data_IF_693565844307
#
_entry.id   IF_693565844307
#
_cell.length_a   1.000
_cell.length_b   1.000
_cell.length_c   1.000
_cell.angle_alpha   90.00
_cell.angle_beta   90.00
_cell.angle_gamma   90.00
#
_symmetry.space_group_name_H-M   'P 1'
#
loop_
_entity.id
_entity.type
_entity.pdbx_description
1 polymer ?
#
# COMPACT_ATOMS: atom_id res chain seq x y z
N UNK A 1 6.29 3.76 -20.73
CA UNK A 1 6.75 4.55 -20.01
C UNK A 1 6.97 4.31 -18.42
N UNK A 2 8.65 4.96 -18.91
CA UNK A 2 9.45 4.22 -17.60
C UNK A 2 8.74 4.75 -16.27
N UNK A 3 8.36 5.71 -15.75
CA UNK A 3 8.42 6.56 -14.80
C UNK A 3 6.41 6.09 -14.31
N UNK A 4 5.97 5.40 -15.11
CA UNK A 4 4.83 4.45 -14.73
C UNK A 4 4.65 3.53 -14.38
N UNK A 5 5.95 2.67 -15.02
CA UNK A 5 6.05 1.24 -14.49
C UNK A 5 6.83 0.96 -13.01
N UNK A 6 7.92 2.32 -12.96
CA UNK A 6 8.41 2.82 -11.41
C UNK A 6 6.92 2.85 -10.23
N UNK A 7 6.57 3.64 -10.88
CA UNK A 7 5.30 3.85 -9.74
C UNK A 7 4.40 2.36 -9.64
N UNK A 8 4.25 2.04 -10.90
CA UNK A 8 3.35 0.71 -10.06
C UNK A 8 4.36 -0.60 -9.87
N UNK A 9 5.31 -0.76 -10.25
CA UNK A 9 6.77 -1.18 -8.95
C UNK A 9 6.33 -1.08 -7.59
N UNK A 10 6.68 0.17 -7.03
CA UNK A 10 6.58 0.73 -5.41
C UNK A 10 4.88 0.05 -5.15
N UNK A 11 4.16 0.14 -5.82
CA UNK A 11 2.40 -0.41 -5.46
C UNK A 11 2.24 -1.28 -5.29
N UNK A 12 2.55 -2.57 -6.21
CA UNK A 12 3.16 -3.76 -5.86
C UNK A 12 3.55 -4.26 -5.15
N UNK A 13 4.51 -3.56 -4.79
CA UNK A 13 5.42 -3.90 -3.71
C UNK A 13 4.90 -3.44 -2.07
N UNK A 14 4.51 -2.45 -2.16
CA UNK A 14 3.11 -2.50 -0.77
C UNK A 14 2.37 -3.13 -0.93
N UNK A 15 1.61 -3.13 -1.94
CA UNK A 15 0.61 -4.54 -1.52
C UNK A 15 1.08 -5.66 -1.25
N UNK A 16 1.73 -6.14 -2.33
CA UNK A 16 2.40 -7.74 -1.58
C UNK A 16 2.82 -7.30 -0.34
N UNK A 17 3.93 -6.99 0.19
CA UNK A 17 4.08 -6.93 1.04
C UNK A 17 3.52 -7.01 2.36
N UNK A 18 2.26 -5.66 2.32
CA UNK A 18 1.01 -5.66 3.77
C UNK A 18 0.12 -7.47 3.21
N UNK A 19 0.11 -7.68 2.29
CA UNK A 19 -1.16 -8.96 1.88
C UNK A 19 0.03 -9.80 2.66
N UNK A 20 1.34 -10.19 2.26
CA UNK A 20 2.20 -11.46 2.76
C UNK A 20 2.27 -11.09 4.57
N UNK A 21 2.21 -9.93 4.54
CA UNK A 21 2.63 -9.98 6.15
C UNK A 21 1.10 -10.52 6.83
N UNK A 22 0.11 -9.69 6.66
CA UNK A 22 -1.51 -9.94 7.28
C UNK A 22 -1.84 -11.31 7.19
N UNK A 23 -1.58 -11.74 5.79
CA UNK A 23 -2.38 -13.38 5.77
C UNK A 23 -1.49 -14.38 6.30
N UNK A 24 -0.36 -14.08 6.60
CA UNK A 24 0.44 -15.18 7.15
C UNK A 24 0.68 -14.96 9.41
N UNK A 25 -0.10 -13.64 9.61
CA UNK A 25 0.24 -13.77 10.47
C UNK A 25 -1.22 -13.46 11.28
N UNK A 26 -1.46 -14.43 12.31
CA UNK A 26 -3.13 -14.07 13.11
C UNK A 26 -3.03 -12.48 13.80
N UNK A 27 -2.26 -12.33 14.55
CA UNK A 27 -2.17 -11.10 15.10
C UNK A 27 -2.32 -9.53 14.13
N UNK A 28 -1.50 -9.76 13.13
CA UNK A 28 -1.89 -8.89 12.10
C UNK A 28 -3.09 -8.70 11.49
N UNK A 29 -3.59 -10.01 11.49
CA UNK A 29 -4.88 -10.09 10.87
C UNK A 29 -5.73 -9.48 11.45
N UNK A 30 -6.01 -9.97 12.80
CA UNK A 30 -6.51 -9.43 13.59
C UNK A 30 -6.33 -7.89 13.74
N UNK A 31 -5.58 -7.44 14.28
CA UNK A 31 -5.01 -5.70 13.95
C UNK A 31 -5.96 -4.87 13.02
N UNK A 32 -5.82 -5.71 11.66
CA UNK A 32 -6.19 -4.88 10.49
C UNK A 32 -7.76 -5.17 10.47
N UNK A 33 -8.08 -6.51 11.36
CA UNK A 33 -10.10 -6.45 11.13
C UNK A 33 -10.37 -5.63 12.29
N UNK A 34 -9.60 -5.30 13.29
CA UNK A 34 -10.26 -4.46 14.42
C UNK A 34 -9.99 -2.76 13.99
N UNK A 35 -9.25 -2.87 13.25
CA UNK A 35 -8.84 -1.26 12.98
C UNK A 35 -9.44 -0.63 11.65
N UNK A 36 -9.67 -1.15 10.55
CA UNK A 36 -9.85 -0.75 9.69
C UNK A 36 -11.69 -0.96 9.42
N UNK A 37 -11.92 0.31 9.05
CA UNK A 37 -13.43 0.94 9.33
C UNK A 37 -14.41 -0.21 8.37
N UNK A 38 -14.45 -0.58 7.37
CA UNK A 38 -15.18 -1.69 6.55
C UNK A 38 -14.98 -3.12 7.06
N UNK A 39 -13.71 -3.82 7.80
CA UNK A 39 -14.23 -4.61 8.77
C UNK A 39 -15.03 -4.20 10.23
N UNK A 40 -14.70 -3.27 10.55
CA UNK A 40 -15.15 -2.84 12.02
C UNK A 40 -16.61 -2.64 11.98
N UNK A 41 -17.25 -2.36 11.23
CA UNK A 41 -18.85 -2.14 10.54
C UNK A 41 -19.27 -3.57 9.96
N UNK A 42 -18.93 -4.98 9.71
CA UNK A 42 -19.20 -5.96 9.65
C UNK A 42 -19.48 -7.23 10.90
N UNK A 43 -20.94 -7.30 10.97
CA UNK A 43 -21.23 -8.25 11.94
C UNK A 43 -21.69 -9.45 11.40
N UNK A 44 -21.90 -10.19 12.51
CA UNK A 44 -22.11 -11.64 11.90
C UNK A 44 -22.95 -12.16 13.22
N UNK A 45 -23.84 -13.26 12.88
CA UNK A 45 -24.34 -14.02 13.83
C UNK A 45 -23.83 -15.01 14.72
N UNK A 46 -24.24 -15.60 15.52
CA UNK A 46 -23.47 -16.24 16.29
C UNK A 46 -23.30 -17.71 15.30
N UNK A 47 -24.68 -17.92 14.74
CA UNK A 47 -24.52 -18.89 13.52
C UNK A 47 -23.91 -18.99 12.94
N UNK A 48 -23.17 -17.69 12.08
CA UNK A 48 -22.34 -17.67 11.43
C UNK A 48 -20.84 -17.32 11.37
N UNK A 49 -20.25 -17.09 12.77
CA UNK A 49 -19.22 -16.81 13.71
C UNK A 49 -18.20 -18.01 12.82
N UNK A 50 -18.53 -19.05 13.05
CA UNK A 50 -17.73 -20.54 12.58
C UNK A 50 -17.67 -20.47 11.28
N UNK A 51 -18.29 -20.27 10.31
CA UNK A 51 -17.87 -20.17 9.01
C UNK A 51 -17.25 -19.00 8.44
N UNK A 52 -17.34 -17.97 9.09
CA UNK A 52 -16.67 -16.78 8.66
C UNK A 52 -15.28 -16.78 9.80
N UNK A 53 -14.59 -17.45 10.59
CA UNK A 53 -13.79 -17.89 11.20
C UNK A 53 -13.19 -18.17 10.12
N UNK A 54 -13.75 -19.86 10.03
CA UNK A 54 -12.88 -20.67 9.04
C UNK A 54 -12.36 -20.15 7.18
N UNK A 55 -13.01 -19.04 7.03
CA UNK A 55 -12.89 -18.49 5.47
C UNK A 55 -12.22 -16.97 6.03
N UNK A 56 -11.67 -16.17 6.82
CA UNK A 56 -11.19 -15.06 7.50
C UNK A 56 -10.41 -14.78 6.55
N UNK A 57 -8.89 -16.16 6.37
CA UNK A 57 -7.71 -15.21 5.71
C UNK A 57 -8.10 -15.35 3.87
N UNK A 58 -9.21 -15.96 3.68
CA UNK A 58 -9.58 -15.60 2.62
C UNK A 58 -10.27 -14.15 2.19
N UNK A 59 -11.21 -14.29 3.52
CA UNK A 59 -11.78 -12.85 2.98
C UNK A 59 -10.70 -11.51 2.88
N UNK A 60 -10.15 -11.57 3.88
CA UNK A 60 -9.23 -10.77 4.49
C UNK A 60 -8.12 -10.35 2.92
N UNK A 61 -7.99 -11.43 2.56
CA UNK A 61 -7.12 -11.41 1.37
C UNK A 61 -8.00 -10.75 0.15
N UNK A 62 -9.20 -11.46 -0.33
CA UNK A 62 -10.23 -10.54 -1.37
C UNK A 62 -9.93 -9.02 -1.21
N UNK A 63 -10.13 -8.57 0.14
CA UNK A 63 -10.72 -6.85 0.04
C UNK A 63 -9.59 -6.49 -0.14
N UNK A 64 -7.97 -6.87 0.64
CA UNK A 64 -6.73 -6.38 0.52
C UNK A 64 -6.53 -6.23 -1.34
N UNK A 65 -6.80 -7.55 -1.99
CA UNK A 65 -6.69 -7.38 -3.46
C UNK A 65 -7.39 -6.42 -4.06
N UNK A 66 -8.39 -6.41 -3.74
CA UNK A 66 -9.38 -5.31 -4.07
C UNK A 66 -9.01 -3.72 -4.19
N UNK A 67 -8.45 -3.70 -2.99
CA UNK A 67 -8.30 -2.24 -2.12
C UNK A 67 -6.85 -1.66 -3.20
N UNK A 68 -6.79 -0.55 -3.53
CA UNK A 68 -6.52 0.59 -4.71
C UNK A 68 -5.26 0.91 -3.55
N UNK A 69 -4.22 0.21 -3.79
CA UNK A 69 -2.68 0.74 -3.34
C UNK A 69 -2.09 1.65 -3.78
N UNK A 70 -2.49 2.85 -4.58
CA UNK A 70 -1.92 4.00 -4.88
C UNK A 70 -2.64 5.02 -4.32
N UNK A 71 -4.01 4.80 -3.17
CA UNK A 71 -4.44 5.35 -2.95
C UNK A 71 -3.41 5.78 -1.06
N UNK A 72 -2.65 6.62 -1.11
CA UNK A 72 -1.69 6.77 -0.50
C UNK A 72 -2.41 7.17 1.22
N UNK A 73 -3.62 8.12 0.87
CA UNK A 73 -3.83 8.72 2.15
C UNK A 73 -4.85 7.14 3.31
N UNK A 74 -5.33 6.39 2.49
CA UNK A 74 -5.84 5.07 2.99
C UNK A 74 -4.85 4.10 3.44
N UNK A 75 -3.92 4.09 2.34
CA UNK A 75 -2.63 2.88 2.91
C UNK A 75 -1.49 3.24 4.13
N UNK A 76 -1.33 4.43 4.05
CA UNK A 76 -0.59 5.37 5.31
C UNK A 76 -0.97 4.65 6.34
N UNK A 77 -1.95 5.25 6.57
CA UNK A 77 -2.57 4.87 8.06
C UNK A 77 -2.82 3.08 8.38
N UNK A 78 -3.03 2.35 7.08
CA UNK A 78 -2.97 0.85 7.54
C UNK A 78 -1.67 0.31 7.47
N UNK A 79 -0.64 0.84 7.31
CA UNK A 79 0.83 0.59 7.59
C UNK A 79 1.04 0.81 9.07
N UNK A 80 0.40 2.08 9.24
CA UNK A 80 1.06 2.72 10.39
C UNK A 80 0.68 1.82 12.02
N UNK A 81 -0.77 1.61 11.74
CA UNK A 81 -1.64 1.19 12.63
C UNK A 81 -1.55 -0.52 12.67
N UNK A 82 -1.25 -1.27 11.49
CA UNK A 82 -0.80 -2.70 11.65
C UNK A 82 0.37 -3.36 11.91
N UNK A 83 0.98 -2.64 10.57
CA UNK A 83 2.53 -2.84 10.59
C UNK A 83 3.55 -2.37 11.77
N UNK A 84 2.80 -1.09 12.61
CA UNK A 84 3.73 -0.26 13.50
C UNK A 84 4.73 0.26 12.58
N UNK A 85 4.50 0.87 11.24
CA UNK A 85 5.99 0.99 10.57
C UNK A 85 5.03 2.91 10.24
N UNK A 86 6.39 3.94 10.57
CA UNK A 86 6.27 4.68 10.48
C UNK A 86 6.95 5.36 8.97
N UNK A 87 6.14 5.78 8.38
CA UNK A 87 6.41 6.70 6.91
C UNK A 87 7.46 7.29 7.12
N UNK A 88 9.02 7.96 6.29
CA UNK A 88 9.51 9.24 6.54
C UNK A 88 8.57 9.79 5.69
N UNK A 89 9.37 11.14 5.22
CA UNK A 89 8.21 12.41 3.78
C UNK A 89 8.03 11.24 2.83
N UNK A 90 6.51 11.02 2.58
CA UNK A 90 6.06 10.77 1.31
C UNK A 90 5.18 11.55 -0.05
N UNK A 91 5.77 12.90 0.64
CA UNK A 91 5.52 13.81 -0.49
C UNK A 91 5.90 13.49 -1.82
N UNK A 92 7.06 12.77 -2.19
CA UNK A 92 7.74 12.49 -3.43
C UNK A 92 6.79 11.34 -3.99
N UNK A 93 6.38 10.88 -2.95
CA UNK A 93 5.44 9.53 -3.78
C UNK A 93 4.36 10.05 -4.26
N UNK A 94 3.47 10.84 -3.26
CA UNK A 94 2.28 11.12 -3.94
C UNK A 94 2.35 12.15 -5.18
N UNK A 95 3.34 12.97 -4.95
CA UNK A 95 3.75 13.60 -6.93
C UNK A 95 4.09 12.87 -7.60
N UNK A 96 4.20 11.26 -7.58
CA UNK A 96 5.04 10.56 -8.65
C UNK A 96 3.83 9.69 -8.99
N UNK A 97 2.81 9.69 -8.22
CA UNK A 97 1.62 8.88 -8.24
C UNK A 97 0.68 10.13 -9.18
N UNK A 98 0.50 11.55 -8.79
CA UNK A 98 -0.03 12.03 -9.62
C UNK A 98 0.26 12.55 -10.79
N UNK A 99 2.07 12.39 -11.05
CA UNK A 99 2.76 12.31 -12.83
C UNK A 99 2.12 11.05 -13.43
N UNK A 100 1.60 10.44 -12.74
CA UNK A 100 1.32 9.11 -13.29
C UNK A 100 0.55 9.14 -13.91
N UNK A 101 -0.62 9.74 -13.27
CA UNK A 101 -2.30 9.66 -13.23
C UNK A 101 -2.16 10.69 -14.80
N UNK A 102 -1.42 12.23 -14.54
CA UNK A 102 -1.16 12.78 -15.92
C UNK A 102 -0.88 12.23 -17.28
N UNK A 103 0.16 11.13 -16.81
CA UNK A 103 1.13 10.34 -17.88
C UNK A 103 0.13 9.09 -19.15
N UNK A 104 -0.94 8.94 -17.98
CA UNK A 104 -2.17 7.96 -18.66
C UNK A 104 -2.94 8.35 -19.21
N UNK A 105 -3.66 9.68 -18.10
CA UNK A 105 -4.95 9.95 -18.76
C UNK A 105 -4.60 11.33 -19.53
N UNK A 106 -4.25 12.14 -19.26
CA UNK A 106 -3.86 13.73 -20.04
C UNK A 106 -2.23 13.72 -21.07
N UNK A 107 -1.91 12.61 -21.43
CA UNK A 107 -0.99 12.27 -21.90
C UNK A 107 0.31 13.00 -21.57
N UNK A 108 0.69 13.34 -20.75
CA UNK A 108 1.92 13.63 -20.25
C UNK A 108 1.43 15.37 -19.76
N UNK A 109 0.22 15.65 -19.74
CA UNK A 109 -0.12 16.96 -19.28
C UNK A 109 -1.10 17.06 -17.94
N UNK A 110 -0.58 18.55 -16.69
CA UNK A 110 -1.30 18.47 -15.80
C UNK A 110 -3.04 18.80 -16.37
N UNK A 111 -3.39 18.88 -15.05
CA UNK A 111 -4.78 20.05 -15.35
C UNK A 111 -5.43 21.20 -15.74
N UNK A 112 -4.08 21.91 -15.55
CA UNK A 112 -3.94 23.52 -16.46
C UNK A 112 -3.30 23.63 -17.93
N UNK A 113 -2.97 22.19 -18.04
CA UNK A 113 -2.37 21.83 -19.70
C UNK A 113 -0.91 21.93 -19.66
N UNK A 114 -0.63 22.38 -18.94
CA UNK A 114 0.83 22.22 -18.68
C UNK A 114 1.56 20.76 -19.23
N UNK A 115 2.82 20.78 -19.45
CA UNK A 115 3.62 19.53 -19.74
C UNK A 115 4.35 18.95 -18.38
N UNK A 116 4.21 18.06 -18.18
CA UNK A 116 4.66 17.31 -16.75
C UNK A 116 6.41 17.21 -17.54
N UNK A 117 6.92 17.58 -16.71
CA UNK A 117 8.25 16.94 -16.89
C UNK A 117 8.92 15.89 -15.83
N UNK A 118 9.48 15.23 -17.20
CA UNK A 118 9.88 13.81 -16.67
C UNK A 118 11.26 13.42 -17.33
N UNK A 119 11.92 14.00 -16.36
CA UNK A 119 13.61 13.41 -17.10
C UNK A 119 14.17 12.28 -17.07
N UNK A 120 15.19 12.08 -17.46
CA UNK A 120 16.48 10.97 -16.79
C UNK A 120 16.44 11.15 -15.78
N UNK A 121 16.77 12.38 -15.17
CA UNK A 121 17.60 12.54 -13.66
C UNK A 121 16.13 12.28 -12.75
N UNK A 122 14.66 13.07 -13.30
CA UNK A 122 13.81 12.72 -12.40
C UNK A 122 13.31 11.22 -12.30
N UNK A 123 13.40 10.52 -13.28
CA UNK A 123 13.74 8.85 -13.18
C UNK A 123 14.12 8.26 -12.00
N UNK A 124 15.91 8.58 -11.82
CA UNK A 124 16.94 8.48 -10.85
C UNK A 124 16.38 9.16 -9.90
N UNK A 125 16.22 10.20 -9.55
CA UNK A 125 15.70 9.99 -8.25
C UNK A 125 14.75 9.53 -7.68
N UNK A 126 13.47 9.26 -8.76
CA UNK A 126 12.38 8.27 -8.25
C UNK A 126 12.92 6.72 -7.67
N UNK A 127 13.86 6.64 -8.51
CA UNK A 127 14.33 5.01 -8.32
C UNK A 127 14.82 4.86 -7.19
N UNK A 128 15.74 5.85 -6.38
CA UNK A 128 16.50 6.19 -5.49
C UNK A 128 15.85 6.12 -4.36
N UNK A 129 14.42 7.05 -4.35
CA UNK A 129 13.29 7.19 -2.77
C UNK A 129 12.63 5.99 -3.33
N UNK A 130 12.18 4.84 -3.97
CA UNK A 130 11.51 3.45 -4.14
C UNK A 130 12.53 2.73 -3.54
N UNK A 131 13.69 2.80 -3.64
CA UNK A 131 14.69 1.99 -3.10
C UNK A 131 14.76 2.04 -1.55
N UNK A 132 14.62 3.42 -0.94
CA UNK A 132 14.73 3.51 0.20
C UNK A 132 13.55 3.04 0.88
N UNK A 133 12.64 3.79 0.59
CA UNK A 133 10.95 2.94 0.85
C UNK A 133 11.20 1.50 1.15
N UNK A 134 11.35 0.81 -0.25
CA UNK A 134 11.47 -0.13 0.03
C UNK A 134 12.08 -0.62 1.32
N UNK A 135 13.17 -0.32 1.69
CA UNK A 135 14.46 -1.27 2.11
C UNK A 135 14.13 -0.29 4.12
N UNK A 136 13.08 0.72 4.10
CA UNK A 136 12.38 0.83 5.44
C UNK A 136 11.61 0.13 5.36
N UNK A 137 10.50 -0.62 4.92
CA UNK A 137 9.27 -1.49 5.16
C UNK A 137 10.19 -2.70 5.33
N UNK A 138 11.28 -2.99 4.44
CA UNK A 138 11.70 -4.53 5.18
C UNK A 138 12.45 -4.84 5.91
N UNK A 139 12.92 -3.43 6.51
CA UNK A 139 13.54 -3.80 8.09
C UNK A 139 12.43 -3.60 9.33
N UNK A 140 10.98 -2.56 8.73
CA UNK A 140 10.07 -2.85 9.52
C UNK A 140 9.30 -4.51 9.39
N UNK A 141 9.72 -5.20 8.16
CA UNK A 141 8.80 -6.27 8.61
C UNK A 141 9.89 -7.48 9.14
N UNK A 142 11.42 -7.20 8.89
CA UNK A 142 12.08 -8.00 9.85
C UNK A 142 12.28 -7.74 11.41
N UNK A 143 11.60 -6.37 12.30
CA UNK A 143 11.19 -6.50 13.15
C UNK A 143 10.41 -6.83 13.82
N UNK A 144 9.03 -7.06 13.09
CA UNK A 144 7.61 -7.65 13.07
C UNK A 144 7.69 -9.22 13.12
N UNK A 145 9.09 -9.68 12.29
CA UNK A 145 8.84 -11.26 12.16
C UNK A 145 10.13 -11.62 13.18
N UNK A 146 11.04 -11.19 13.61
CA UNK A 146 11.63 -11.54 15.11
C UNK A 146 11.58 -10.92 16.50
N UNK A 147 10.58 -10.31 16.48
CA UNK A 147 10.34 -9.75 17.50
C UNK A 147 11.42 -8.46 18.28
N UNK A 148 11.87 -8.06 17.13
CA UNK A 148 12.88 -6.97 17.12
C UNK A 148 12.66 -4.92 17.79
#
# INVERSE_FOLDING_TARGET
MMHAHVVSTIEGYLAGAFIHQVCNSEELTRKLVESDPEFSKRKFTLREIYQEKETLKVTVASYLKDLIFHDLKKIKPMYETVLNHKFSDLSWLFKAVEIRHHCVHRAGYSKDGEKVDISVESIADLLNNVNDLAGEIDSTIETVHFGL
#
